data_IF_246738230426
#
_entry.id   IF_246738230426
#
_cell.length_a   1.000
_cell.length_b   1.000
_cell.length_c   1.000
_cell.angle_alpha   90.00
_cell.angle_beta   90.00
_cell.angle_gamma   90.00
#
_symmetry.space_group_name_H-M   'P 1'
#
loop_
_entity.id
_entity.type
_entity.pdbx_description
1 polymer ?
#
# COMPACT_ATOMS: atom_id res chain seq x y z
N UNK A 1 4.21 3.75 -23.78
CA UNK A 1 2.84 4.90 -22.94
C UNK A 1 2.47 4.18 -21.61
N UNK A 2 2.88 5.16 -20.34
CA UNK A 2 2.97 4.83 -18.87
C UNK A 2 1.94 3.91 -18.37
N UNK A 3 0.89 4.40 -18.95
CA UNK A 3 -0.67 3.75 -18.85
C UNK A 3 -0.72 2.16 -19.05
N UNK A 4 -0.33 1.87 -20.15
CA UNK A 4 -0.38 0.82 -20.42
C UNK A 4 0.70 0.15 -19.64
N UNK A 5 1.92 0.57 -19.47
CA UNK A 5 2.73 -0.45 -18.72
C UNK A 5 1.95 -0.75 -17.44
N UNK A 6 1.33 0.44 -16.79
CA UNK A 6 0.31 0.26 -15.30
C UNK A 6 -0.60 -0.74 -15.37
N UNK A 7 -1.70 -0.86 -16.64
CA UNK A 7 -2.49 -1.68 -17.06
C UNK A 7 -2.23 -3.23 -17.19
N UNK A 8 -0.66 -3.63 -17.87
CA UNK A 8 -0.44 -4.85 -17.79
C UNK A 8 -0.09 -5.71 -15.91
N UNK A 9 0.95 -4.31 -15.42
CA UNK A 9 1.96 -4.47 -14.54
C UNK A 9 0.78 -4.55 -12.73
N UNK A 10 -0.91 -4.18 -12.88
CA UNK A 10 -1.28 -4.40 -12.22
C UNK A 10 -2.01 -6.12 -12.16
N UNK A 11 -1.88 -6.29 -13.44
CA UNK A 11 -2.69 -7.55 -13.45
C UNK A 11 -1.53 -8.87 -12.92
N UNK A 12 -0.38 -8.34 -13.61
CA UNK A 12 1.09 -9.32 -13.28
C UNK A 12 1.14 -8.94 -11.60
N UNK A 13 0.93 -7.93 -10.69
CA UNK A 13 1.37 -7.47 -9.62
C UNK A 13 0.11 -7.93 -8.66
N UNK A 14 -0.87 -8.93 -9.01
CA UNK A 14 -2.05 -9.18 -8.26
C UNK A 14 -2.98 -7.99 -7.56
N UNK A 15 -3.38 -7.22 -8.34
CA UNK A 15 -3.84 -5.68 -7.82
C UNK A 15 -2.97 -4.61 -7.32
N UNK A 16 -1.51 -4.53 -7.53
CA UNK A 16 -0.72 -3.31 -7.47
C UNK A 16 0.35 -3.47 -7.82
N UNK A 17 0.72 -2.08 -8.75
CA UNK A 17 1.45 -1.53 -9.36
C UNK A 17 1.79 -0.08 -9.83
N UNK A 18 3.06 -0.19 -9.35
CA UNK A 18 3.83 1.30 -9.59
C UNK A 18 5.15 1.58 -10.13
N UNK A 19 5.04 2.06 -11.36
CA UNK A 19 6.53 2.30 -12.14
C UNK A 19 6.50 3.98 -12.49
N UNK A 20 8.03 4.13 -12.85
CA UNK A 20 8.48 5.39 -13.74
C UNK A 20 8.50 5.42 -15.10
N UNK A 21 7.91 5.76 -15.99
CA UNK A 21 8.16 5.80 -17.30
C UNK A 21 8.80 7.10 -17.66
N UNK A 22 10.16 7.36 -18.03
CA UNK A 22 10.85 8.33 -18.60
C UNK A 22 10.69 9.82 -16.85
N UNK A 23 9.81 10.79 -16.95
CA UNK A 23 9.44 11.57 -15.99
C UNK A 23 8.05 11.63 -15.60
N UNK A 24 7.33 10.42 -15.97
CA UNK A 24 6.13 10.11 -15.13
C UNK A 24 6.24 8.90 -14.44
N UNK A 25 5.36 9.62 -13.53
CA UNK A 25 5.24 8.14 -12.48
C UNK A 25 4.02 7.64 -12.47
N UNK A 26 3.68 6.98 -12.26
CA UNK A 26 2.33 6.08 -12.38
C UNK A 26 2.27 4.85 -11.11
N UNK A 27 0.95 4.45 -10.87
CA UNK A 27 0.62 3.71 -10.12
C UNK A 27 -0.92 3.11 -10.48
N UNK A 28 -1.02 2.24 -10.00
CA UNK A 28 -2.61 1.42 -10.01
C UNK A 28 -2.98 0.66 -8.91
N UNK A 29 -3.59 0.04 -8.29
CA UNK A 29 -4.28 -0.63 -7.54
C UNK A 29 -5.94 -1.22 -7.54
N UNK A 30 -5.83 -2.26 -7.23
CA UNK A 30 -7.22 -2.57 -7.36
C UNK A 30 -7.61 -3.29 -5.76
N UNK A 31 -8.94 -3.89 -6.08
CA UNK A 31 -9.41 -4.17 -4.54
C UNK A 31 -9.15 -5.42 -4.78
N UNK A 32 -8.74 -5.97 -3.09
CA UNK A 32 -7.76 -7.33 -2.87
C UNK A 32 -9.02 -8.40 -3.22
N UNK A 33 -10.51 -8.46 -3.26
CA UNK A 33 -11.25 -9.37 -3.91
C UNK A 33 -11.46 -9.57 -4.95
N UNK A 34 -10.66 -8.60 -6.07
CA UNK A 34 -10.89 -8.63 -7.60
C UNK A 34 -9.99 -9.36 -8.70
N UNK A 35 -11.12 -10.29 -9.53
CA UNK A 35 -10.60 -10.96 -10.35
C UNK A 35 -9.17 -10.35 -11.11
N UNK A 36 -8.06 -11.09 -11.96
CA UNK A 36 -7.91 -10.11 -13.03
C UNK A 36 -8.10 -9.42 -13.67
N UNK A 37 -9.16 -9.89 -14.88
CA UNK A 37 -9.87 -9.39 -15.34
C UNK A 37 -10.68 -8.17 -15.57
N UNK A 38 -11.26 -7.93 -14.10
CA UNK A 38 -12.20 -6.95 -13.16
C UNK A 38 -10.49 -5.97 -12.96
N UNK A 39 -9.78 -6.01 -12.77
CA UNK A 39 -9.08 -5.52 -12.05
C UNK A 39 -8.47 -5.20 -13.59
N UNK A 40 -8.05 -5.41 -14.46
CA UNK A 40 -7.63 -4.73 -15.54
C UNK A 40 -8.56 -3.93 -16.39
N UNK A 41 -9.48 -3.86 -16.21
CA UNK A 41 -11.10 -3.51 -16.85
C UNK A 41 -11.18 -2.15 -16.00
N UNK A 42 -11.11 -2.12 -14.37
CA UNK A 42 -11.53 -1.16 -13.75
C UNK A 42 -9.75 -0.37 -14.38
N UNK A 43 -8.96 -0.56 -14.63
CA UNK A 43 -7.29 0.37 -14.29
C UNK A 43 -8.04 0.90 -15.57
N UNK A 44 -8.41 0.03 -16.84
CA UNK A 44 -8.54 1.11 -18.22
C UNK A 44 -9.71 1.90 -17.96
N UNK A 45 -10.58 1.84 -17.71
CA UNK A 45 -11.97 2.81 -17.22
C UNK A 45 -11.55 3.86 -16.47
N UNK A 46 -10.46 3.72 -15.37
CA UNK A 46 -9.84 5.04 -14.48
C UNK A 46 -8.98 5.51 -15.39
N UNK A 47 -8.20 5.12 -16.47
CA UNK A 47 -7.77 5.90 -17.21
C UNK A 47 -7.97 6.36 -18.55
N UNK A 48 -9.14 5.71 -18.92
CA UNK A 48 -10.08 6.78 -19.54
C UNK A 48 -10.75 7.99 -19.27
N UNK A 49 -10.94 8.00 -18.08
CA UNK A 49 -11.60 8.83 -16.82
C UNK A 49 -10.67 10.18 -16.58
N UNK A 50 -9.02 9.72 -16.60
CA UNK A 50 -7.97 10.20 -16.20
C UNK A 50 -7.88 11.06 -17.76
N UNK A 51 -8.13 10.70 -18.58
CA UNK A 51 -7.73 10.93 -20.23
C UNK A 51 -8.51 12.63 -20.54
N UNK A 52 -9.75 12.21 -20.11
CA UNK A 52 -11.23 12.94 -19.88
C UNK A 52 -10.97 14.64 -19.50
N UNK A 53 -10.74 13.97 -17.76
CA UNK A 53 -10.61 14.85 -16.43
C UNK A 53 -9.44 15.39 -16.22
N UNK A 54 -8.22 14.50 -16.85
CA UNK A 54 -7.04 14.88 -16.74
C UNK A 54 -6.38 15.19 -17.29
N UNK A 55 -6.81 15.45 -18.56
CA UNK A 55 -5.81 14.69 -19.97
C UNK A 55 -4.96 16.16 -19.77
N UNK A 56 -4.53 17.46 -19.55
CA UNK A 56 -4.10 18.59 -19.15
C UNK A 56 -3.41 18.79 -18.16
N UNK A 57 -3.71 17.77 -16.96
CA UNK A 57 -2.79 18.20 -15.70
C UNK A 57 -1.77 17.44 -15.55
N UNK A 58 -0.84 17.74 -14.62
CA UNK A 58 0.49 17.21 -14.53
C UNK A 58 0.95 16.26 -13.29
N UNK A 59 -0.48 16.02 -12.67
CA UNK A 59 -0.82 15.18 -12.01
C UNK A 59 -1.91 14.98 -11.98
N UNK A 60 -2.54 13.51 -11.60
CA UNK A 60 -4.34 13.29 -11.08
C UNK A 60 -4.11 12.23 -10.50
N UNK A 61 -5.26 11.88 -9.87
CA UNK A 61 -5.89 10.65 -9.08
C UNK A 61 -7.50 10.61 -9.80
N UNK A 62 -7.75 9.15 -9.74
CA UNK A 62 -9.31 8.58 -10.36
C UNK A 62 -9.02 7.30 -9.14
N UNK A 63 -10.35 7.81 -8.53
CA UNK A 63 -10.77 6.68 -7.44
C UNK A 63 -12.44 5.74 -7.97
N UNK A 64 -12.06 4.98 -8.59
CA UNK A 64 -13.13 3.90 -8.98
C UNK A 64 -13.78 3.16 -7.42
N UNK A 65 -14.96 2.66 -7.66
CA UNK A 65 -15.28 1.94 -6.40
C UNK A 65 -14.45 0.56 -6.28
N UNK A 66 -13.57 0.19 -7.19
CA UNK A 66 -12.82 -1.18 -7.22
C UNK A 66 -11.77 -1.05 -7.83
N UNK A 67 -11.25 -0.04 -8.03
CA UNK A 67 -9.50 0.54 -8.23
C UNK A 67 -9.50 2.02 -8.44
N UNK A 68 -7.97 2.30 -8.10
CA UNK A 68 -7.84 3.35 -8.11
C UNK A 68 -6.21 4.09 -9.08
N UNK A 69 -6.08 4.77 -9.38
CA UNK A 69 -4.67 5.17 -9.94
C UNK A 69 -4.41 6.54 -10.25
N UNK A 70 -3.26 6.56 -10.24
CA UNK A 70 -2.10 8.20 -10.15
C UNK A 70 -1.30 8.41 -10.90
N UNK A 71 -1.34 9.21 -11.82
CA UNK A 71 -0.05 9.85 -12.07
C UNK A 71 0.31 11.26 -11.62
N UNK A 72 1.94 11.43 -11.90
CA UNK A 72 2.76 12.51 -11.67
C UNK A 72 3.76 12.96 -13.02
N UNK A 73 3.76 14.22 -13.28
CA UNK A 73 4.78 14.09 -14.40
C UNK A 73 5.98 15.07 -12.89
N UNK A 74 6.98 14.59 -13.32
CA UNK A 74 8.01 15.27 -12.91
C UNK A 74 9.42 15.81 -13.61
N UNK A 75 9.50 17.19 -14.07
CA UNK A 75 10.22 17.62 -15.24
C UNK A 75 11.78 17.79 -14.82
N UNK A 76 11.81 17.08 -13.45
CA UNK A 76 13.23 16.80 -13.31
C UNK A 76 13.59 15.45 -12.90
N UNK A 77 13.24 14.44 -13.83
CA UNK A 77 12.71 13.01 -13.37
C UNK A 77 12.16 12.48 -12.10
N UNK A 78 11.53 11.52 -11.98
CA UNK A 78 10.72 10.96 -10.89
C UNK A 78 12.15 10.71 -9.38
N UNK A 79 11.22 11.47 -8.80
CA UNK A 79 12.22 10.58 -7.51
C UNK A 79 12.52 9.31 -7.47
N UNK A 80 13.72 8.57 -7.63
CA UNK A 80 14.16 7.15 -6.89
C UNK A 80 14.14 7.33 -5.67
N UNK A 81 13.14 7.12 -4.91
CA UNK A 81 12.92 6.42 -3.40
C UNK A 81 13.38 5.20 -3.59
N UNK A 82 14.82 4.67 -2.48
CA UNK A 82 15.48 3.41 -2.98
C UNK A 82 13.89 2.77 -2.38
N UNK A 83 13.51 1.89 -3.11
CA UNK A 83 12.37 1.51 -2.51
C UNK A 83 12.64 -0.02 -1.68
N UNK A 84 12.34 0.67 -0.81
CA UNK A 84 12.44 -0.20 0.45
C UNK A 84 11.08 -1.08 0.31
N UNK A 85 11.07 -1.94 -0.30
CA UNK A 85 9.97 -3.13 -0.81
C UNK A 85 8.99 -3.26 1.00
N UNK A 86 8.02 -3.15 1.13
CA UNK A 86 7.22 -3.43 1.87
C UNK A 86 7.15 -4.81 1.72
N UNK A 87 7.76 -5.51 2.17
CA UNK A 87 7.52 -7.43 1.71
C UNK A 87 7.42 -7.81 3.59
N UNK A 88 6.16 -7.69 4.08
CA UNK A 88 6.24 -8.43 5.25
C UNK A 88 7.36 -9.57 5.30
N UNK A 89 8.32 -9.99 5.67
CA UNK A 89 8.97 -10.92 6.16
C UNK A 89 9.70 -10.90 7.18
N UNK A 90 9.88 -11.29 8.57
CA UNK A 90 10.59 -11.27 9.76
C UNK A 90 11.47 -11.70 9.55
N UNK A 91 12.42 -11.14 10.52
CA UNK A 91 13.92 -12.09 11.15
C UNK A 91 15.33 -12.13 10.12
N UNK A 92 16.22 -11.18 10.39
CA UNK A 92 17.45 -10.90 11.29
C UNK A 92 18.56 -10.03 10.49
N UNK A 93 19.43 -9.51 10.98
CA UNK A 93 20.62 -9.50 11.00
C UNK A 93 20.87 -8.44 10.25
N UNK A 94 21.64 -7.05 10.84
CA UNK A 94 22.20 -6.17 9.25
C UNK A 94 22.47 -4.86 9.94
N UNK A 95 23.65 -4.87 10.92
CA UNK A 95 24.29 -3.62 11.79
C UNK A 95 24.28 -2.43 10.51
N UNK A 96 23.27 -1.63 10.71
CA UNK A 96 23.59 -0.66 10.16
C UNK A 96 22.78 0.62 10.64
N UNK A 97 23.29 2.03 10.92
CA UNK A 97 22.50 2.87 11.96
C UNK A 97 21.20 3.28 11.30
N UNK A 98 20.47 3.47 11.20
CA UNK A 98 19.11 4.40 11.05
C UNK A 98 17.93 4.38 12.43
N UNK A 99 18.35 5.86 13.17
CA UNK A 99 18.01 5.84 14.42
C UNK A 99 16.12 6.20 14.29
N UNK A 100 16.02 5.81 13.18
CA UNK A 100 14.22 5.95 13.08
C UNK A 100 13.69 4.71 13.17
N UNK A 101 14.54 3.99 12.69
CA UNK A 101 13.91 2.79 12.68
C UNK A 101 14.06 2.12 13.81
N UNK A 102 15.02 2.02 14.71
CA UNK A 102 14.96 1.98 16.19
C UNK A 102 14.13 2.50 17.12
N UNK A 103 13.57 3.69 17.09
CA UNK A 103 12.53 3.97 17.91
C UNK A 103 11.12 3.76 17.40
N UNK A 104 11.03 3.21 16.03
CA UNK A 104 9.93 2.61 15.80
C UNK A 104 9.54 1.19 16.39
N UNK A 105 10.55 0.93 16.44
CA UNK A 105 10.17 -0.62 17.00
C UNK A 105 10.38 -0.83 18.76
N UNK A 106 10.66 0.35 19.35
CA UNK A 106 11.14 0.57 20.55
C UNK A 106 9.83 0.71 21.34
N UNK A 107 9.32 1.90 20.46
CA UNK A 107 7.91 2.57 20.99
C UNK A 107 6.81 1.66 20.58
N UNK A 108 6.55 1.01 19.33
CA UNK A 108 5.56 -0.21 19.00
C UNK A 108 5.50 -1.08 20.20
N UNK A 109 6.69 -2.04 20.29
CA UNK A 109 6.77 -2.96 21.07
C UNK A 109 6.36 -2.99 22.75
N UNK A 110 5.85 -1.75 23.19
CA UNK A 110 5.71 -1.31 24.16
C UNK A 110 4.27 -1.42 24.19
N UNK A 111 3.40 -0.57 23.51
CA UNK A 111 2.26 -0.57 23.38
C UNK A 111 1.66 -2.24 22.97
N UNK A 112 2.34 -3.14 22.82
CA UNK A 112 1.89 -4.50 22.20
C UNK A 112 1.57 -5.01 23.48
N UNK A 113 2.71 -4.93 24.31
CA UNK A 113 2.47 -5.46 25.36
C UNK A 113 2.01 -5.06 26.36
N UNK A 114 1.76 -4.02 26.34
CA UNK A 114 0.64 -3.35 27.39
C UNK A 114 -0.88 -3.52 27.08
N UNK A 115 -1.23 -3.63 25.84
CA UNK A 115 -2.57 -3.97 25.30
C UNK A 115 -2.46 -5.87 25.91
N UNK A 116 -1.49 -6.84 25.70
CA UNK A 116 -1.66 -8.36 25.75
C UNK A 116 -2.02 -8.56 27.54
N UNK A 117 -0.93 -7.47 28.10
CA UNK A 117 -1.50 -7.87 29.74
C UNK A 117 -2.71 -7.45 30.12
N UNK A 118 -3.26 -6.17 29.55
CA UNK A 118 -4.61 -5.64 29.89
C UNK A 118 -5.72 -6.89 29.12
N UNK A 119 -6.13 -6.95 27.97
CA UNK A 119 -6.36 -8.30 27.83
C UNK A 119 -6.39 -9.44 28.43
N UNK A 120 -5.17 -9.96 28.97
CA UNK A 120 -5.26 -11.14 29.32
C UNK A 120 -6.13 -10.97 30.92
N UNK A 121 -5.71 -9.80 31.78
CA UNK A 121 -6.38 -9.66 33.02
C UNK A 121 -7.97 -9.18 32.37
N UNK A 122 -8.20 -8.99 31.65
CA UNK A 122 -9.89 -8.80 31.40
C UNK A 122 -10.45 -10.31 30.91
N UNK A 123 -9.60 -11.20 30.32
CA UNK A 123 -9.62 -12.39 30.00
C UNK A 123 -10.02 -12.92 31.65
N UNK A 124 -8.64 -12.59 32.75
CA UNK A 124 -8.95 -14.03 34.02
C UNK A 124 -9.83 -13.12 34.72
N UNK A 125 -10.34 -11.91 34.37
CA UNK A 125 -11.79 -11.82 35.29
C UNK A 125 -13.15 -12.16 35.11
N UNK A 126 -13.52 -12.46 33.67
CA UNK A 126 -14.41 -13.23 32.78
C UNK A 126 -13.78 -14.42 32.99
N UNK A 127 -13.59 -15.11 32.97
CA UNK A 127 -12.86 -16.54 33.25
C UNK A 127 -13.20 -17.09 34.89
N UNK A 128 -12.95 -15.34 35.69
CA UNK A 128 -13.41 -15.95 37.22
C UNK A 128 -14.84 -15.97 37.27
N UNK A 129 -15.08 -14.98 36.51
CA UNK A 129 -16.84 -14.99 36.78
C UNK A 129 -17.73 -16.17 36.24
N UNK A 130 -16.77 -17.64 35.42
CA UNK A 130 -17.86 -18.79 34.75
C UNK A 130 -17.77 -19.77 36.13
N UNK A 131 -16.61 -19.69 37.04
CA UNK A 131 -16.16 -20.88 38.34
C UNK A 131 -16.92 -20.73 39.12
N UNK A 132 -17.68 -19.35 39.24
CA UNK A 132 -18.87 -19.29 40.18
C UNK A 132 -20.44 -19.05 40.01
N UNK A 133 -20.81 -20.15 39.44
CA UNK A 133 -21.94 -20.63 39.89
C UNK A 133 -22.77 -21.77 39.32
#
# INVERSE_FOLDING_TARGET
>A
MAFQVMENGVVSGHGFYATSYESVYVLGQCEGDLGDADCSECVKTAVQRSEVECGRSISGQVYLHKCFISFSYYPNGVPRRSSSSSSSSSSSSGNGQNTGKTVAIILGGAAIVGFIVICMMFARNLMKKKDGK
#
